data_IF_922569987004
#
_entry.id   IF_922569987004
#
_cell.length_a   1.000
_cell.length_b   1.000
_cell.length_c   1.000
_cell.angle_alpha   90.00
_cell.angle_beta   90.00
_cell.angle_gamma   90.00
#
_symmetry.space_group_name_H-M   'P 1'
#
loop_
_entity.id
_entity.type
_entity.pdbx_description
1 polymer ?
#
# COMPACT_ATOMS: atom_id res chain seq x y z
N UNK A 1 21.85 7.41 14.59
CA UNK A 1 22.58 7.70 13.56
C UNK A 1 22.27 7.34 11.76
N UNK A 2 21.54 6.25 11.76
CA UNK A 2 20.37 6.12 10.50
C UNK A 2 19.58 7.24 10.14
N UNK A 3 18.92 7.57 11.33
CA UNK A 3 18.05 8.59 10.68
C UNK A 3 18.64 10.39 10.53
N UNK A 4 19.69 10.15 11.32
CA UNK A 4 20.88 11.30 10.93
C UNK A 4 21.06 11.90 9.24
N UNK A 5 21.28 10.67 8.86
CA UNK A 5 21.61 11.06 7.43
C UNK A 5 20.49 10.19 6.22
N UNK A 6 19.56 10.51 6.88
CA UNK A 6 18.39 10.42 6.01
C UNK A 6 16.91 11.37 5.87
N UNK A 7 16.90 11.93 4.53
CA UNK A 7 15.70 13.24 4.27
C UNK A 7 14.53 11.88 4.56
N UNK A 8 13.99 10.47 4.55
CA UNK A 8 12.86 9.97 4.95
C UNK A 8 13.23 8.21 5.85
N UNK A 9 12.29 8.75 6.65
CA UNK A 9 12.27 7.49 7.55
C UNK A 9 11.09 6.92 7.65
N UNK A 10 11.32 5.40 7.44
CA UNK A 10 9.88 4.76 7.35
C UNK A 10 9.66 3.68 8.18
N UNK A 11 8.73 4.06 9.09
CA UNK A 11 8.09 3.11 9.91
C UNK A 11 7.73 2.14 9.63
N UNK A 12 8.36 0.86 9.39
CA UNK A 12 7.74 -0.75 9.32
C UNK A 12 7.88 -1.98 10.12
N UNK A 13 7.89 -1.33 11.66
CA UNK A 13 8.02 -2.43 12.99
C UNK A 13 6.77 -2.42 13.35
N UNK A 14 6.63 -3.61 14.11
CA UNK A 14 5.07 -4.15 14.75
C UNK A 14 4.47 -3.02 15.58
N UNK A 15 3.36 -2.81 15.36
CA UNK A 15 2.57 -1.62 15.94
C UNK A 15 2.79 -1.55 17.83
N UNK A 16 3.46 -3.06 18.67
CA UNK A 16 3.90 -3.17 19.97
C UNK A 16 5.21 -2.67 19.93
N UNK A 17 6.25 -2.11 19.18
CA UNK A 17 7.35 -1.28 18.83
C UNK A 17 7.73 0.01 18.78
N UNK A 18 6.50 0.35 18.07
CA UNK A 18 6.36 1.76 17.97
C UNK A 18 6.69 3.09 18.79
N UNK A 19 6.37 2.77 19.99
CA UNK A 19 6.25 3.80 21.18
C UNK A 19 8.18 3.89 21.46
N UNK A 20 8.88 2.44 21.28
CA UNK A 20 10.28 2.23 21.38
C UNK A 20 10.88 3.11 20.69
N UNK A 21 10.73 2.65 19.21
CA UNK A 21 11.40 3.74 18.44
C UNK A 21 10.85 5.24 18.12
N UNK A 22 9.58 5.44 18.38
CA UNK A 22 9.39 7.10 18.11
C UNK A 22 10.24 7.45 19.59
N UNK A 23 9.96 7.24 20.73
CA UNK A 23 10.95 7.68 21.91
C UNK A 23 12.33 7.80 21.39
N UNK A 24 13.69 6.49 20.84
CA UNK A 24 14.63 6.69 20.59
C UNK A 24 14.78 7.94 19.03
N UNK A 25 13.86 7.73 18.38
CA UNK A 25 13.81 9.14 17.15
C UNK A 25 13.40 10.23 17.19
N UNK A 26 12.75 10.58 18.12
CA UNK A 26 12.24 11.77 18.42
C UNK A 26 12.86 12.73 18.81
N UNK A 27 14.29 12.84 19.55
CA UNK A 27 15.27 13.63 19.91
C UNK A 27 16.12 13.98 18.69
N UNK A 28 16.14 13.48 17.22
CA UNK A 28 16.71 13.70 16.49
C UNK A 28 16.35 13.75 14.86
N UNK A 29 14.87 13.85 15.42
CA UNK A 29 14.26 14.22 13.94
C UNK A 29 14.01 15.83 13.74
N UNK A 30 14.36 16.31 12.49
CA UNK A 30 14.45 17.48 11.85
C UNK A 30 13.43 17.76 11.49
N UNK A 31 12.33 18.97 11.75
CA UNK A 31 11.41 18.97 11.03
C UNK A 31 11.34 19.98 9.96
N UNK A 32 12.77 20.32 9.25
CA UNK A 32 12.74 21.19 8.10
C UNK A 32 13.29 19.98 7.10
N UNK A 33 14.18 18.96 6.96
CA UNK A 33 14.69 18.03 6.78
C UNK A 33 13.82 16.54 6.62
N UNK A 34 12.97 16.08 7.72
CA UNK A 34 13.08 14.49 7.37
C UNK A 34 11.22 14.61 6.92
N UNK A 35 11.18 13.53 6.48
CA UNK A 35 9.93 12.92 6.33
C UNK A 35 9.69 11.55 6.97
N UNK A 36 8.62 11.96 7.58
CA UNK A 36 8.53 10.20 8.37
C UNK A 36 7.34 9.27 7.70
N UNK A 37 7.37 8.63 6.97
CA UNK A 37 5.96 7.36 6.28
C UNK A 37 6.61 6.42 7.38
N UNK A 38 4.71 6.16 7.91
CA UNK A 38 4.41 4.58 8.25
C UNK A 38 3.70 3.71 7.43
N UNK A 39 4.08 2.49 7.37
CA UNK A 39 3.36 1.73 6.78
C UNK A 39 2.88 0.89 7.74
N UNK A 40 2.32 1.13 9.35
CA UNK A 40 2.26 0.54 10.62
C UNK A 40 0.80 0.14 10.33
N UNK A 41 -0.32 -0.79 10.33
CA UNK A 41 -1.67 -0.65 10.34
C UNK A 41 -2.22 -0.54 11.37
N UNK A 42 -3.23 -0.56 11.31
CA UNK A 42 -3.48 0.29 12.48
C UNK A 42 -3.47 1.24 13.51
N UNK A 43 -2.27 2.23 12.88
CA UNK A 43 -1.65 3.19 13.64
C UNK A 43 -2.33 4.54 12.83
N UNK A 44 -2.64 5.59 14.17
CA UNK A 44 -3.40 6.71 13.06
C UNK A 44 -1.81 7.66 13.26
N UNK A 45 -2.37 8.96 12.00
CA UNK A 45 -1.63 10.23 12.66
C UNK A 45 -0.72 10.51 13.60
N UNK A 46 -2.22 10.99 14.35
CA UNK A 46 -2.45 11.46 15.53
C UNK A 46 -1.58 10.81 16.43
N UNK A 47 -1.53 9.52 16.64
CA UNK A 47 -0.73 8.58 17.65
C UNK A 47 0.76 9.11 17.75
N UNK A 48 1.48 8.84 15.81
CA UNK A 48 2.30 9.27 15.67
C UNK A 48 3.07 10.40 16.13
N UNK A 49 2.09 11.56 15.71
CA UNK A 49 2.86 12.70 15.85
C UNK A 49 2.75 13.68 17.52
N UNK A 50 1.61 12.89 17.93
CA UNK A 50 2.05 13.17 19.52
C UNK A 50 3.35 12.50 19.92
N UNK A 51 4.03 12.01 19.64
CA UNK A 51 5.41 11.33 19.92
C UNK A 51 6.68 12.01 19.33
N UNK A 52 6.67 12.86 17.98
CA UNK A 52 7.32 13.26 17.56
C UNK A 52 7.02 14.93 17.32
N UNK A 53 8.39 15.27 17.36
CA UNK A 53 8.61 17.32 17.20
C UNK A 53 7.13 18.02 16.30
N UNK A 54 6.64 19.07 16.65
CA UNK A 54 5.33 19.43 16.20
C UNK A 54 5.74 20.11 14.60
N UNK A 55 5.45 19.73 13.75
CA UNK A 55 5.17 20.04 11.83
C UNK A 55 6.14 19.39 11.28
N UNK A 56 6.88 18.12 11.73
CA UNK A 56 7.41 17.29 11.08
C UNK A 56 6.38 17.03 9.96
N UNK A 57 6.65 16.57 8.58
CA UNK A 57 5.98 15.64 7.35
C UNK A 57 5.62 14.16 8.09
N UNK A 58 4.58 13.98 7.99
CA UNK A 58 4.05 12.98 8.67
C UNK A 58 3.46 12.27 7.25
N UNK A 59 3.06 10.74 6.89
CA UNK A 59 2.85 10.38 5.91
C UNK A 59 2.22 8.77 6.23
N UNK A 60 1.23 8.27 6.04
CA UNK A 60 0.87 6.93 6.46
C UNK A 60 0.31 6.52 4.94
N UNK A 61 1.13 5.22 4.95
CA UNK A 61 0.98 4.35 3.43
C UNK A 61 0.64 3.68 3.53
N UNK A 62 -0.34 2.65 3.41
CA UNK A 62 -0.93 1.34 3.03
C UNK A 62 -0.75 0.71 1.73
N UNK A 63 0.68 0.15 1.46
CA UNK A 63 0.63 -0.54 0.23
C UNK A 63 -0.04 -2.14 0.40
N UNK A 64 0.45 -2.91 -0.49
CA UNK A 64 -0.04 -4.27 -0.49
C UNK A 64 1.16 -5.34 -0.55
N UNK A 65 1.29 -6.27 -0.85
CA UNK A 65 1.91 -7.34 -1.02
C UNK A 65 2.44 -7.23 -2.49
N UNK A 66 1.73 -6.53 -3.38
CA UNK A 66 1.97 -6.60 -4.90
C UNK A 66 3.07 -5.52 -5.47
N UNK A 67 3.80 -4.94 -3.82
CA UNK A 67 4.68 -4.33 -4.22
C UNK A 67 6.11 -5.26 -4.42
N UNK A 68 6.17 -6.67 -3.95
CA UNK A 68 6.93 -7.49 -4.78
C UNK A 68 7.25 -8.00 -6.41
N UNK A 69 6.12 -7.32 -6.70
CA UNK A 69 6.40 -7.42 -8.59
C UNK A 69 5.80 -6.25 -8.70
N UNK A 70 5.78 -4.94 -8.28
CA UNK A 70 6.18 -3.69 -9.12
C UNK A 70 5.02 -3.48 -9.57
N UNK A 71 3.47 -4.00 -8.52
CA UNK A 71 1.68 -3.81 -8.94
C UNK A 71 1.30 -2.83 -7.82
N UNK A 72 2.16 -2.79 -6.76
CA UNK A 72 1.17 -2.53 -5.72
C UNK A 72 0.29 -1.12 -6.00
N UNK A 73 -0.78 -1.53 -5.11
CA UNK A 73 -2.36 0.11 -4.75
C UNK A 73 -1.68 0.16 -3.93
N UNK A 74 -1.03 1.69 -3.20
CA UNK A 74 -0.57 2.39 -1.89
C UNK A 74 -1.56 3.43 -2.08
N UNK A 75 -2.26 3.11 -0.68
CA UNK A 75 -3.16 4.45 -0.56
C UNK A 75 -2.20 5.44 0.41
N UNK A 76 -2.21 6.69 0.51
CA UNK A 76 -1.08 7.58 1.32
C UNK A 76 -2.58 8.48 2.03
N UNK A 77 -2.06 8.72 3.22
CA UNK A 77 -2.52 9.36 4.00
C UNK A 77 -1.72 11.10 4.99
N UNK A 78 -2.34 12.28 4.59
CA UNK A 78 -1.29 13.04 5.01
C UNK A 78 -1.81 14.04 5.55
N UNK A 79 -1.31 14.56 6.62
CA UNK A 79 -2.14 15.94 7.64
C UNK A 79 -2.47 17.04 6.78
N UNK A 80 -3.00 17.91 7.42
CA UNK A 80 -3.99 19.36 6.57
C UNK A 80 -2.43 19.91 5.44
N UNK A 81 -1.74 19.97 6.35
CA UNK A 81 -0.23 20.76 5.20
C UNK A 81 -0.01 20.22 4.07
N UNK A 82 -0.21 18.93 3.87
CA UNK A 82 -0.20 18.03 3.01
C UNK A 82 1.66 17.43 2.66
N UNK A 83 2.16 17.89 3.77
CA UNK A 83 3.59 17.62 3.83
C UNK A 83 3.85 16.12 3.74
N UNK A 84 5.23 16.29 2.94
CA UNK A 84 5.94 15.02 2.78
C UNK A 84 4.96 14.29 1.42
N UNK A 85 3.80 14.37 1.21
CA UNK A 85 3.36 13.40 0.36
C UNK A 85 3.97 13.35 -1.10
N UNK A 86 4.26 14.13 -1.59
CA UNK A 86 5.50 13.80 -3.06
C UNK A 86 6.61 13.37 -2.93
N UNK A 87 7.28 13.06 -1.46
CA UNK A 87 8.11 12.53 -0.98
C UNK A 87 7.18 10.96 -1.23
N UNK A 88 6.70 10.76 -0.34
CA UNK A 88 5.97 9.31 -0.59
C UNK A 88 5.42 8.74 -1.86
N UNK A 89 4.80 9.66 -2.55
CA UNK A 89 4.00 9.35 -4.21
C UNK A 89 5.61 8.81 -4.62
N UNK A 90 6.64 9.94 -4.91
CA UNK A 90 7.69 9.41 -5.50
C UNK A 90 8.56 7.90 -5.32
N UNK A 91 8.16 7.99 -3.97
CA UNK A 91 8.74 6.52 -3.27
C UNK A 91 7.91 5.30 -4.02
N UNK A 92 6.62 5.03 -3.80
CA UNK A 92 6.21 4.36 -3.74
C UNK A 92 5.40 3.86 -5.48
N UNK A 93 5.29 5.07 -5.72
CA UNK A 93 5.31 5.05 -7.62
C UNK A 93 5.87 4.30 -8.17
N UNK A 94 7.32 3.84 -7.78
CA UNK A 94 8.25 3.14 -8.11
C UNK A 94 7.81 1.50 -8.03
N UNK A 95 7.15 1.08 -7.23
CA UNK A 95 6.53 -0.09 -6.84
C UNK A 95 5.03 -0.52 -6.97
N UNK A 96 4.13 0.74 -7.84
CA UNK A 96 2.39 0.37 -8.24
C UNK A 96 2.25 2.02 -8.61
N UNK A 97 0.98 1.45 -7.68
CA UNK A 97 0.38 3.10 -8.14
C UNK A 97 -0.11 3.82 -7.00
N UNK A 98 -0.13 4.95 -6.64
CA UNK A 98 -0.63 5.74 -5.46
C UNK A 98 -1.70 6.51 -5.51
N UNK A 99 -2.31 6.52 -4.33
CA UNK A 99 -3.64 6.95 -4.20
C UNK A 99 -3.65 8.25 -2.65
N UNK A 100 -4.31 9.27 -3.17
CA UNK A 100 -4.03 10.00 -2.07
C UNK A 100 -5.42 10.23 -1.08
N UNK A 101 -5.59 9.74 -0.13
CA UNK A 101 -7.06 9.27 0.76
C UNK A 101 -6.79 10.17 2.22
N UNK A 102 -8.35 10.83 2.64
CA UNK A 102 -8.24 11.19 3.85
C UNK A 102 -7.84 9.87 4.55
N UNK A 103 -7.72 10.22 5.96
CA UNK A 103 -6.83 9.34 7.03
C UNK A 103 -7.84 8.59 7.09
N UNK A 104 -9.49 8.93 7.27
CA UNK A 104 -10.11 7.78 7.69
C UNK A 104 -10.66 6.76 6.83
N UNK A 105 -10.59 6.95 5.67
CA UNK A 105 -10.40 6.12 4.66
C UNK A 105 -9.30 5.18 4.81
N UNK A 106 -8.47 4.75 5.59
CA UNK A 106 -7.37 4.33 5.59
C UNK A 106 -8.01 2.49 6.03
N UNK A 107 -8.89 2.69 6.85
CA UNK A 107 -8.90 1.43 6.94
C UNK A 107 -9.96 0.70 5.92
N UNK A 108 -10.98 1.51 5.46
CA UNK A 108 -11.60 0.80 3.91
C UNK A 108 -10.53 0.44 3.03
N UNK A 109 -9.74 1.43 2.96
CA UNK A 109 -8.50 1.11 1.92
C UNK A 109 -8.17 -0.23 2.10
N UNK A 110 -7.59 -0.06 3.31
CA UNK A 110 -6.97 -1.87 4.03
C UNK A 110 -7.55 -2.68 3.65
N UNK A 111 -9.09 -2.59 3.92
CA UNK A 111 -9.64 -3.98 3.19
C UNK A 111 -9.93 -3.95 2.01
N UNK A 112 -9.80 -3.34 0.97
CA UNK A 112 -10.35 -2.86 -0.54
C UNK A 112 -8.82 -3.53 -1.09
N UNK A 113 -7.49 -2.81 -0.69
CA UNK A 113 -6.39 -2.72 -1.09
C UNK A 113 -5.31 -3.67 -0.38
N UNK A 114 -5.49 -3.81 0.63
CA UNK A 114 -4.46 -4.80 1.47
C UNK A 114 -4.84 -5.97 1.25
N UNK A 115 -6.44 -6.43 2.08
CA UNK A 115 -6.71 -7.77 2.33
C UNK A 115 -7.49 -8.11 1.02
N UNK A 116 -7.56 -7.26 0.05
CA UNK A 116 -8.17 -7.24 -1.39
C UNK A 116 -7.85 -8.40 -2.54
N UNK A 117 -5.96 -8.88 -2.09
CA UNK A 117 -5.36 -9.39 -2.68
C UNK A 117 -5.86 -10.82 -2.73
N UNK A 118 -5.95 -11.28 -1.39
CA UNK A 118 -6.57 -11.94 -0.84
C UNK A 118 -7.75 -12.87 -1.69
N UNK A 119 -8.94 -11.55 -1.86
CA UNK A 119 -9.97 -12.10 -2.65
C UNK A 119 -9.76 -12.51 -3.93
N UNK A 120 -8.55 -11.75 -4.68
CA UNK A 120 -8.94 -12.18 -5.81
C UNK A 120 -8.18 -13.54 -6.18
N UNK A 121 -6.91 -13.63 -5.02
CA UNK A 121 -6.39 -14.58 -5.60
C UNK A 121 -6.91 -16.28 -5.06
N UNK A 122 -8.01 -15.96 -4.32
CA UNK A 122 -9.27 -16.78 -4.00
C UNK A 122 -9.99 -17.12 -5.46
N UNK A 123 -10.27 -16.12 -6.00
CA UNK A 123 -11.11 -15.86 -7.40
C UNK A 123 -10.20 -16.63 -8.38
N UNK A 124 -8.80 -16.71 -8.39
CA UNK A 124 -7.84 -17.21 -9.38
C UNK A 124 -7.61 -18.52 -9.39
N UNK A 125 -7.48 -18.98 -8.02
CA UNK A 125 -7.67 -20.54 -7.69
C UNK A 125 -8.75 -21.36 -7.61
N UNK A 126 -10.01 -20.58 -7.58
CA UNK A 126 -11.41 -21.59 -8.22
C UNK A 126 -11.42 -21.65 -9.78
N UNK A 127 -11.05 -20.33 -10.14
CA UNK A 127 -10.87 -20.89 -11.70
C UNK A 127 -9.87 -21.63 -12.21
N UNK A 128 -8.83 -21.61 -11.49
CA UNK A 128 -7.72 -23.01 -11.50
C UNK A 128 -8.86 -23.97 -11.39
N UNK A 129 -9.30 -24.32 -10.50
CA UNK A 129 -9.70 -25.65 -10.19
C UNK A 129 -10.76 -26.33 -11.17
N UNK A 130 -11.65 -25.27 -11.51
CA UNK A 130 -12.73 -25.36 -12.76
C UNK A 130 -11.07 -25.88 -13.93
N UNK A 131 -10.67 -25.11 -14.17
CA UNK A 131 -9.72 -25.29 -15.26
C UNK A 131 -9.66 -27.23 -15.40
N UNK A 132 -8.58 -27.34 -13.82
CA UNK A 132 -8.47 -28.53 -14.22
C UNK A 132 -9.74 -29.76 -13.79
N UNK A 133 -10.87 -29.68 -13.55
CA UNK A 133 -12.23 -30.31 -13.65
C UNK A 133 -12.84 -30.43 -15.01
N UNK A 134 -11.98 -29.41 -15.91
CA UNK A 134 -12.47 -29.64 -17.09
C UNK A 134 -11.68 -29.86 -18.15
N UNK A 135 -10.47 -30.32 -17.84
CA UNK A 135 -9.36 -31.25 -18.11
C UNK A 135 -7.84 -30.84 -18.38
N UNK A 136 -7.65 -29.81 -18.10
CA UNK A 136 -5.81 -29.02 -17.84
C UNK A 136 -5.26 -29.97 -17.29
N UNK A 137 -4.08 -29.84 -17.03
CA UNK A 137 -3.45 -29.79 -16.24
C UNK A 137 -3.04 -28.53 -14.78
N UNK A 138 -3.14 -28.96 -13.67
CA UNK A 138 -2.66 -28.07 -12.83
C UNK A 138 -2.21 -26.51 -12.75
N UNK A 139 -1.01 -26.78 -13.56
CA UNK A 139 -0.38 -25.26 -13.72
C UNK A 139 -0.45 -25.12 -15.24
N UNK A 140 -1.05 -25.21 -15.84
CA UNK A 140 -1.97 -24.56 -16.99
C UNK A 140 -3.09 -24.12 -16.90
N UNK A 141 -4.04 -24.76 -15.83
CA UNK A 141 -5.25 -24.09 -15.48
C UNK A 141 -5.27 -22.99 -14.31
N UNK A 142 -3.78 -22.86 -13.84
CA UNK A 142 -3.80 -21.51 -13.13
C UNK A 142 -2.76 -20.27 -13.56
N UNK A 143 -1.80 -21.13 -14.92
CA UNK A 143 -1.34 -20.15 -15.72
C UNK A 143 -2.73 -19.28 -16.71
N UNK A 144 -3.44 -19.85 -16.96
CA UNK A 144 -4.71 -19.57 -17.61
C UNK A 144 -5.53 -18.20 -16.70
N UNK A 145 -5.77 -18.74 -15.88
CA UNK A 145 -6.93 -18.42 -14.75
C UNK A 145 -5.90 -17.07 -14.41
N UNK A 146 -4.84 -17.10 -13.27
CA UNK A 146 -3.72 -15.82 -13.14
C UNK A 146 -3.98 -14.61 -14.87
N UNK A 147 -3.44 -15.15 -16.09
CA UNK A 147 -3.30 -14.53 -17.36
C UNK A 147 -4.48 -13.55 -17.52
N UNK A 148 -5.42 -14.07 -17.18
CA UNK A 148 -6.96 -14.04 -17.56
C UNK A 148 -7.31 -12.88 -16.35
N UNK A 149 -6.92 -13.00 -15.13
CA UNK A 149 -7.69 -11.97 -14.09
C UNK A 149 -6.98 -10.43 -14.58
N UNK A 150 -5.53 -11.03 -15.11
CA UNK A 150 -4.79 -9.92 -14.96
C UNK A 150 -4.84 -8.68 -16.16
N UNK A 151 -5.48 -9.61 -17.35
CA UNK A 151 -6.32 -8.93 -18.67
C UNK A 151 -7.41 -8.28 -18.33
N UNK A 152 -8.39 -8.89 -17.66
CA UNK A 152 -9.18 -8.08 -17.04
C UNK A 152 -9.09 -6.91 -16.24
N UNK A 153 -8.35 -6.80 -15.10
CA UNK A 153 -7.55 -5.80 -14.72
C UNK A 153 -7.13 -4.57 -15.52
N UNK A 154 -6.24 -5.31 -16.85
CA UNK A 154 -5.60 -4.15 -17.03
C UNK A 154 -6.29 -3.44 -18.35
N UNK A 155 -7.69 -4.03 -18.42
CA UNK A 155 -8.62 -3.82 -19.25
C UNK A 155 -9.37 -2.26 -18.93
N UNK A 156 -9.81 -2.63 -17.63
CA UNK A 156 -9.94 -1.32 -16.46
C UNK A 156 -8.93 -0.25 -16.38
N UNK A 157 -7.55 -0.71 -15.92
CA UNK A 157 -6.39 0.54 -15.51
C UNK A 157 -6.21 1.00 -16.77
N UNK A 158 -6.15 0.36 -17.77
CA UNK A 158 -5.21 0.97 -19.06
C UNK A 158 -6.28 1.85 -20.15
N UNK A 159 -8.14 1.36 -20.41
CA UNK A 159 -8.76 1.56 -21.19
C UNK A 159 -9.56 2.21 -20.28
N UNK A 160 -9.61 3.06 -18.95
CA UNK A 160 -10.49 3.65 -17.97
C UNK A 160 -12.05 2.97 -17.95
N UNK A 161 -12.55 1.79 -18.79
CA UNK A 161 -13.68 0.96 -19.08
C UNK A 161 -14.09 0.33 -18.02
N UNK A 162 -15.65 0.42 -17.57
CA UNK A 162 -16.63 -0.07 -16.66
C UNK A 162 -16.65 -1.52 -16.46
N UNK A 163 -16.62 -2.03 -15.60
CA UNK A 163 -16.47 -3.98 -15.95
C UNK A 163 -17.88 -4.35 -16.19
N UNK A 164 -19.18 -3.58 -16.31
CA UNK A 164 -20.16 -3.66 -16.79
C UNK A 164 -20.07 -4.36 -18.41
N UNK A 165 -19.39 -2.94 -18.89
CA UNK A 165 -19.28 -2.54 -20.58
C UNK A 165 -18.48 -3.65 -20.93
N UNK A 166 -17.62 -4.41 -20.23
CA UNK A 166 -16.40 -5.53 -20.65
C UNK A 166 -16.69 -6.85 -20.17
N UNK A 167 -18.47 -7.13 -19.39
CA UNK A 167 -18.99 -8.15 -19.38
C UNK A 167 -19.56 -8.73 -20.60
N UNK A 168 -19.99 -7.74 -21.60
CA UNK A 168 -20.86 -8.45 -22.15
C UNK A 168 -20.47 -8.88 -23.87
#
# INVERSE_FOLDING_TARGET
KAVLDADCIILAVQPGQLEDVLSEIAPVVDVDSHTIISVITGVTMDRIASRLPDGVALVRAMPNTAVETMTSMTCLAVDTHRSGVEVAESLFDVVGITLVIDEEMMTPATALCACGIAFFLRTIRAAAQGGTEIGFHADEALLLAAQTARGAADLILQNGAHPESEID
#
